data_IF_465372585291
#
_entry.id   IF_465372585291
#
_cell.length_a   1.000
_cell.length_b   1.000
_cell.length_c   1.000
_cell.angle_alpha   90.00
_cell.angle_beta   90.00
_cell.angle_gamma   90.00
#
_symmetry.space_group_name_H-M   'P 1'
#
loop_
_entity.id
_entity.type
_entity.pdbx_description
1 polymer ?
#
# COMPACT_ATOMS: atom_id res chain seq x y z
N UNK A 1 26.11 3.25 -130.53
CA UNK A 1 26.17 4.45 -130.03
C UNK A 1 24.87 4.34 -129.15
N UNK A 2 25.24 3.63 -127.50
CA UNK A 2 25.31 5.20 -126.84
C UNK A 2 24.07 5.64 -126.66
N UNK A 3 23.25 5.22 -125.80
CA UNK A 3 22.52 5.95 -124.94
C UNK A 3 22.18 5.14 -123.31
N UNK A 4 22.70 5.47 -122.15
CA UNK A 4 22.05 4.94 -120.99
C UNK A 4 20.84 6.10 -120.68
N UNK A 5 20.02 5.75 -119.71
CA UNK A 5 19.04 6.01 -119.33
C UNK A 5 18.54 5.14 -117.93
N UNK A 6 18.82 5.75 -117.11
CA UNK A 6 18.60 5.12 -115.57
C UNK A 6 17.39 4.03 -115.26
N UNK A 7 17.72 3.35 -114.39
CA UNK A 7 16.51 2.56 -113.76
C UNK A 7 16.04 3.44 -112.42
N UNK A 8 14.60 3.23 -112.54
CA UNK A 8 13.67 3.40 -111.29
C UNK A 8 14.54 2.71 -110.33
N UNK A 9 14.45 3.74 -109.22
CA UNK A 9 15.45 3.23 -107.75
C UNK A 9 13.69 2.75 -106.77
N UNK A 10 14.41 1.12 -106.06
CA UNK A 10 13.24 0.55 -105.27
C UNK A 10 12.38 1.20 -103.82
N UNK A 11 11.53 1.53 -103.86
CA UNK A 11 10.82 2.44 -102.50
C UNK A 11 11.45 1.10 -101.36
N UNK A 12 11.73 1.82 -100.87
CA UNK A 12 12.26 1.18 -99.22
C UNK A 12 11.29 1.54 -98.68
N UNK A 13 10.33 0.47 -97.85
CA UNK A 13 9.31 0.54 -96.71
C UNK A 13 10.15 0.89 -95.49
N UNK A 14 9.69 2.35 -95.24
CA UNK A 14 9.74 3.40 -93.93
C UNK A 14 9.66 2.42 -92.51
N UNK A 15 10.61 2.10 -92.00
CA UNK A 15 10.66 1.11 -90.86
C UNK A 15 9.77 2.19 -89.92
N UNK A 16 8.82 1.97 -89.39
CA UNK A 16 8.05 2.89 -88.35
C UNK A 16 8.93 3.48 -87.19
N UNK A 17 9.09 4.93 -86.24
CA UNK A 17 9.29 4.79 -85.27
C UNK A 17 9.88 3.92 -84.48
N UNK A 18 11.06 4.05 -83.76
CA UNK A 18 11.02 3.07 -82.59
C UNK A 18 10.42 4.13 -81.32
N UNK A 19 9.74 3.71 -80.87
CA UNK A 19 9.00 3.77 -80.00
C UNK A 19 10.51 4.18 -78.88
N UNK A 20 11.41 4.62 -78.94
CA UNK A 20 12.26 4.67 -77.21
C UNK A 20 11.82 5.43 -76.52
N UNK A 21 10.86 4.69 -75.57
CA UNK A 21 10.19 5.14 -73.74
C UNK A 21 11.20 4.93 -73.04
N UNK A 22 12.37 5.15 -73.32
CA UNK A 22 13.23 4.67 -72.58
C UNK A 22 13.73 5.26 -71.08
N UNK A 23 12.68 6.33 -70.82
CA UNK A 23 12.65 7.60 -69.64
C UNK A 23 11.70 6.97 -69.16
N UNK A 24 10.49 6.46 -69.33
CA UNK A 24 9.60 5.95 -68.42
C UNK A 24 9.28 5.17 -67.36
N UNK A 25 10.32 4.08 -67.91
CA UNK A 25 10.48 2.38 -67.18
C UNK A 25 11.75 2.98 -66.19
N UNK A 26 12.41 4.00 -66.09
CA UNK A 26 13.55 3.66 -64.72
C UNK A 26 13.16 4.78 -63.65
N UNK A 27 12.23 5.48 -64.49
CA UNK A 27 11.37 6.60 -63.17
C UNK A 27 10.02 5.76 -62.36
N UNK A 28 9.74 4.90 -63.25
CA UNK A 28 8.72 3.97 -62.43
C UNK A 28 9.44 3.24 -61.61
N UNK A 29 10.42 2.48 -61.73
CA UNK A 29 11.24 1.44 -61.30
C UNK A 29 11.94 2.22 -59.60
N UNK A 30 12.43 3.16 -59.84
CA UNK A 30 13.26 4.07 -59.16
C UNK A 30 11.68 4.23 -57.49
N UNK A 31 10.47 4.73 -58.56
CA UNK A 31 9.62 5.57 -57.76
C UNK A 31 8.64 3.55 -56.97
N UNK A 32 8.76 2.64 -57.79
CA UNK A 32 8.53 1.65 -56.52
C UNK A 32 9.41 0.63 -55.88
N UNK A 33 10.17 1.44 -55.82
CA UNK A 33 11.84 0.69 -55.03
C UNK A 33 12.05 1.78 -54.02
N UNK A 34 11.51 3.26 -53.97
CA UNK A 34 11.50 4.32 -53.02
C UNK A 34 10.46 4.03 -52.35
N UNK A 35 9.38 3.90 -52.60
CA UNK A 35 8.15 3.48 -51.88
C UNK A 35 8.18 2.33 -51.59
N UNK A 36 8.70 0.80 -51.55
CA UNK A 36 8.77 0.21 -50.87
C UNK A 36 9.71 0.04 -49.85
N UNK A 37 11.18 0.89 -50.13
CA UNK A 37 12.09 1.06 -48.69
C UNK A 37 11.24 2.49 -47.70
N UNK A 38 10.67 3.17 -48.53
CA UNK A 38 10.09 3.95 -47.42
C UNK A 38 8.77 3.21 -46.33
N UNK A 39 8.20 2.67 -46.77
CA UNK A 39 6.89 1.94 -46.41
C UNK A 39 7.94 0.46 -45.33
N UNK A 40 9.00 0.08 -45.39
CA UNK A 40 9.86 -0.91 -44.61
C UNK A 40 10.57 -0.19 -43.68
N UNK A 41 10.75 1.07 -43.95
CA UNK A 41 11.73 2.07 -42.79
C UNK A 41 10.60 2.53 -42.20
N UNK A 42 9.45 2.80 -42.72
CA UNK A 42 8.02 3.36 -41.36
C UNK A 42 7.78 2.11 -40.60
N UNK A 43 7.59 1.06 -41.26
CA UNK A 43 7.37 0.01 -40.40
C UNK A 43 8.26 -0.57 -39.32
N UNK A 44 9.86 -0.78 -39.43
CA UNK A 44 10.88 -0.18 -38.79
C UNK A 44 10.71 0.71 -37.62
N UNK A 45 10.46 1.91 -38.13
CA UNK A 45 10.06 3.21 -37.17
C UNK A 45 9.14 3.05 -36.07
N UNK A 46 7.70 2.33 -36.45
CA UNK A 46 6.18 2.35 -35.79
C UNK A 46 6.98 1.05 -35.04
N UNK A 47 7.10 0.32 -34.98
CA UNK A 47 7.68 -1.03 -34.24
C UNK A 47 8.75 -0.72 -33.24
N UNK A 48 9.94 0.57 -33.42
CA UNK A 48 10.43 1.00 -32.43
C UNK A 48 9.75 2.08 -31.56
N UNK A 49 8.67 2.58 -32.24
CA UNK A 49 7.77 3.57 -31.52
C UNK A 49 7.36 2.71 -30.96
N UNK A 50 6.91 1.90 -31.05
CA UNK A 50 5.58 0.52 -29.90
C UNK A 50 6.36 0.28 -28.93
N UNK A 51 7.56 -0.23 -29.01
CA UNK A 51 8.57 -0.91 -28.18
C UNK A 51 8.69 0.79 -26.95
N UNK A 52 9.20 1.40 -27.57
CA UNK A 52 9.78 2.94 -26.35
C UNK A 52 8.58 3.28 -25.80
N UNK A 53 7.49 2.90 -26.63
CA UNK A 53 5.73 3.22 -25.77
C UNK A 53 5.93 2.69 -24.50
N UNK A 54 6.11 1.58 -24.93
CA UNK A 54 5.63 0.02 -24.28
C UNK A 54 6.70 0.37 -22.93
N UNK A 55 7.83 0.69 -22.79
CA UNK A 55 8.58 0.67 -21.78
C UNK A 55 8.36 1.90 -21.26
N UNK A 56 8.00 3.05 -21.82
CA UNK A 56 7.70 4.25 -20.87
C UNK A 56 6.63 3.88 -20.45
N UNK A 57 5.46 3.07 -20.62
CA UNK A 57 4.02 2.60 -19.54
C UNK A 57 4.99 1.49 -18.48
N UNK A 58 5.32 0.30 -19.30
CA UNK A 58 6.45 -0.22 -17.65
C UNK A 58 6.96 0.41 -16.68
N UNK A 59 7.80 1.59 -17.28
CA UNK A 59 8.83 2.60 -16.14
C UNK A 59 7.43 3.11 -15.22
N UNK A 60 6.40 3.95 -16.10
CA UNK A 60 5.20 4.20 -15.35
C UNK A 60 4.51 3.61 -14.64
N UNK A 61 4.17 2.02 -14.45
CA UNK A 61 3.47 1.51 -13.59
C UNK A 61 4.64 1.26 -12.65
N UNK A 62 6.11 0.80 -13.00
CA UNK A 62 6.92 0.27 -11.90
C UNK A 62 6.91 1.96 -11.01
N UNK A 63 7.13 2.70 -11.49
CA UNK A 63 7.22 4.27 -10.42
C UNK A 63 5.67 3.74 -9.97
N UNK A 64 4.68 3.76 -10.67
CA UNK A 64 3.01 4.09 -9.87
C UNK A 64 3.09 3.31 -8.53
N UNK A 65 3.67 1.92 -8.92
CA UNK A 65 3.87 0.59 -7.94
C UNK A 65 4.81 0.80 -6.60
N UNK A 66 5.92 1.53 -6.84
CA UNK A 66 6.50 1.91 -6.22
C UNK A 66 6.20 3.44 -4.88
N UNK A 67 6.05 4.07 -5.62
CA UNK A 67 5.08 4.99 -4.67
C UNK A 67 3.76 4.80 -4.30
N UNK A 68 2.98 3.88 -4.41
CA UNK A 68 2.40 3.05 -3.38
C UNK A 68 2.64 2.41 -2.54
N UNK A 69 3.98 1.66 -2.57
CA UNK A 69 4.68 0.75 -1.43
C UNK A 69 4.78 1.85 -1.02
N UNK A 70 5.86 3.01 -0.98
CA UNK A 70 6.18 3.96 -0.68
C UNK A 70 4.73 4.67 0.89
N UNK A 71 3.97 4.62 0.07
CA UNK A 71 2.92 5.62 0.75
C UNK A 71 2.37 4.71 1.46
N UNK A 72 2.27 3.28 1.59
CA UNK A 72 1.13 2.04 2.32
C UNK A 72 2.51 1.81 3.95
N UNK A 73 3.85 2.04 3.34
CA UNK A 73 4.72 2.20 4.57
C UNK A 73 4.57 3.65 5.45
N UNK A 74 4.48 4.56 4.79
CA UNK A 74 4.40 5.14 5.70
C UNK A 74 3.17 5.32 6.08
N UNK A 75 2.41 5.42 5.50
CA UNK A 75 0.85 5.14 6.42
C UNK A 75 0.72 4.25 7.51
N UNK A 76 1.15 3.05 7.43
CA UNK A 76 1.31 1.84 8.77
C UNK A 76 2.54 2.66 9.69
N UNK A 77 3.57 3.64 8.87
CA UNK A 77 4.34 3.46 10.27
C UNK A 77 4.13 5.00 11.25
N UNK A 78 3.61 6.14 10.35
CA UNK A 78 3.52 7.21 10.61
C UNK A 78 2.21 7.39 12.04
N UNK A 79 1.25 6.55 11.93
CA UNK A 79 0.00 6.56 13.05
C UNK A 79 0.62 5.78 14.44
N UNK A 80 1.70 5.56 14.54
CA UNK A 80 2.17 4.40 15.53
C UNK A 80 2.73 5.35 16.42
N UNK A 81 3.72 6.42 16.03
CA UNK A 81 4.62 7.12 17.35
C UNK A 81 3.96 8.99 16.63
N UNK A 82 2.57 8.92 15.78
CA UNK A 82 2.27 10.49 16.11
C UNK A 82 1.69 11.09 17.19
N UNK A 83 2.51 12.53 17.26
CA UNK A 83 1.99 13.66 18.66
C UNK A 83 0.63 13.67 19.28
N UNK A 84 0.05 13.19 18.31
CA UNK A 84 -1.78 12.66 18.46
C UNK A 84 -2.05 11.54 19.05
N UNK A 85 -1.42 10.47 19.18
CA UNK A 85 -1.47 9.49 19.84
C UNK A 85 -1.57 9.51 21.31
N UNK A 86 -0.98 10.40 22.39
CA UNK A 86 -0.73 10.50 23.80
C UNK A 86 -1.55 11.22 24.15
N UNK A 87 -2.27 11.83 23.51
CA UNK A 87 -3.71 12.35 24.09
C UNK A 87 -4.76 11.52 24.02
N UNK A 88 -5.03 11.22 22.60
CA UNK A 88 -6.08 9.83 22.75
C UNK A 88 -5.78 8.43 23.46
N UNK A 89 -4.30 8.01 24.01
CA UNK A 89 -3.97 7.11 24.89
C UNK A 89 -4.28 7.59 26.75
N UNK A 90 -4.14 8.85 26.16
CA UNK A 90 -4.23 9.75 27.49
C UNK A 90 -5.92 9.55 27.72
N UNK A 91 -6.71 9.86 26.94
CA UNK A 91 -8.20 10.23 27.17
C UNK A 91 -8.53 8.55 27.54
N UNK A 92 -8.46 7.66 27.04
CA UNK A 92 -8.76 5.93 26.64
C UNK A 92 -8.40 5.75 28.12
N UNK A 93 -6.78 5.91 28.33
CA UNK A 93 -6.57 5.24 29.86
C UNK A 93 -7.08 6.46 31.34
N UNK A 94 -7.53 7.63 30.95
CA UNK A 94 -8.17 8.06 31.32
C UNK A 94 -9.94 7.57 32.01
N UNK A 95 -10.86 7.01 30.79
CA UNK A 95 -11.92 6.66 30.93
C UNK A 95 -11.75 5.42 31.16
N UNK A 96 -10.92 3.92 31.29
CA UNK A 96 -10.21 3.02 31.76
C UNK A 96 -10.24 3.15 33.46
N UNK A 97 -9.40 3.92 33.72
CA UNK A 97 -9.53 4.66 35.15
C UNK A 97 -10.86 5.21 36.06
N UNK A 98 -11.17 6.06 35.28
CA UNK A 98 -12.88 6.63 36.13
C UNK A 98 -13.56 4.92 36.19
N UNK A 99 -13.35 4.40 34.87
CA UNK A 99 -14.41 3.10 35.32
C UNK A 99 -13.66 2.41 36.62
N UNK A 100 -12.51 2.22 37.19
CA UNK A 100 -11.85 1.40 38.13
C UNK A 100 -11.81 -0.14 37.10
N UNK A 101 -11.46 0.26 36.14
CA UNK A 101 -11.33 -0.60 34.78
C UNK A 101 -9.43 -1.36 35.16
N UNK A 102 -9.17 -1.95 35.68
CA UNK A 102 -7.97 -2.81 35.62
C UNK A 102 -7.50 -3.55 33.98
N UNK A 103 -8.65 -4.36 33.75
CA UNK A 103 -8.03 -4.89 32.20
C UNK A 103 -9.63 -4.99 31.39
N UNK A 104 -9.27 -4.67 29.98
CA UNK A 104 -10.32 -4.40 29.08
C UNK A 104 -9.73 -5.36 27.82
N UNK A 105 -10.55 -6.48 27.40
CA UNK A 105 -10.32 -7.09 26.26
C UNK A 105 -11.25 -6.76 25.03
N UNK A 106 -11.31 -6.48 23.76
CA UNK A 106 -12.46 -6.59 23.00
C UNK A 106 -11.58 -7.55 21.48
N UNK A 107 -12.36 -8.32 21.20
CA UNK A 107 -11.82 -8.89 20.20
C UNK A 107 -13.23 -9.76 19.66
N UNK A 108 -13.47 -10.43 18.45
CA UNK A 108 -14.86 -10.88 18.15
C UNK A 108 -14.99 -11.82 18.69
N UNK A 109 -13.64 -12.62 19.03
CA UNK A 109 -13.57 -14.08 19.60
C UNK A 109 -13.42 -14.08 21.06
N UNK A 110 -13.20 -13.10 21.74
CA UNK A 110 -12.83 -12.63 23.00
C UNK A 110 -13.31 -11.22 23.41
N UNK A 111 -14.10 -11.46 24.60
CA UNK A 111 -14.39 -9.91 24.86
C UNK A 111 -13.99 -10.26 26.37
N UNK A 112 -13.35 -9.65 27.19
CA UNK A 112 -13.02 -9.88 28.64
C UNK A 112 -13.04 -8.28 29.46
N UNK A 113 -13.22 -8.05 30.80
CA UNK A 113 -13.03 -7.20 31.61
C UNK A 113 -13.08 -7.22 32.92
N UNK A 114 -12.09 -7.04 33.37
CA UNK A 114 -11.60 -6.53 34.98
C UNK A 114 -11.86 -5.33 35.53
N UNK A 115 -12.98 -5.32 35.88
CA UNK A 115 -13.32 -4.12 36.91
C UNK A 115 -13.30 -4.23 37.95
N UNK A 116 -13.27 -3.01 39.63
CA UNK A 116 -13.98 -3.43 40.76
C UNK A 116 -15.11 -4.01 40.94
N UNK A 117 -16.13 -4.09 40.25
CA UNK A 117 -17.86 -4.93 40.10
C UNK A 117 -17.39 -6.06 39.74
N UNK A 118 -15.97 -7.07 39.26
CA UNK A 118 -16.29 -8.19 38.84
C UNK A 118 -14.66 -8.43 37.69
N UNK A 119 -14.81 -9.85 37.60
CA UNK A 119 -14.04 -10.08 36.63
C UNK A 119 -15.33 -10.80 35.65
N UNK A 120 -15.00 -10.52 34.16
CA UNK A 120 -16.43 -10.70 33.20
C UNK A 120 -15.55 -11.15 32.08
N UNK A 121 -16.10 -12.12 31.56
CA UNK A 121 -15.63 -12.67 29.92
C UNK A 121 -17.29 -13.38 28.92
N UNK A 122 -16.97 -13.55 27.96
CA UNK A 122 -17.52 -13.81 27.10
C UNK A 122 -17.77 -15.22 26.86
N UNK A 123 -16.75 -15.80 26.88
CA UNK A 123 -16.40 -17.36 27.61
C UNK A 123 -15.16 -17.67 28.21
N UNK A 124 -15.69 -18.59 29.30
CA UNK A 124 -14.98 -18.91 30.49
C UNK A 124 -13.54 -19.84 29.59
N UNK A 125 -13.45 -19.82 28.44
CA UNK A 125 -12.24 -20.35 27.92
C UNK A 125 -11.37 -20.19 28.10
N UNK A 126 -10.22 -20.55 28.50
CA UNK A 126 -8.61 -20.66 28.39
C UNK A 126 -8.10 -19.49 27.41
N UNK A 127 -9.17 -19.31 26.36
CA UNK A 127 -8.23 -18.79 25.18
C UNK A 127 -8.02 -16.62 25.54
N UNK A 128 -9.25 -16.31 26.09
CA UNK A 128 -9.25 -14.89 26.92
C UNK A 128 -8.18 -14.86 27.77
N UNK A 129 -7.29 -15.57 27.93
CA UNK A 129 -6.29 -14.92 29.06
C UNK A 129 -6.94 -14.73 30.59
N UNK A 130 -8.35 -14.43 30.79
CA UNK A 130 -8.70 -14.64 32.37
C UNK A 130 -9.06 -15.74 32.72
N UNK A 131 -8.30 -16.33 33.30
CA UNK A 131 -8.83 -18.15 33.50
C UNK A 131 -9.98 -18.18 34.09
N UNK A 132 -10.66 -19.57 34.89
CA UNK A 132 -11.86 -19.78 35.12
C UNK A 132 -12.56 -19.32 36.17
N UNK A 133 -12.07 -18.22 37.02
CA UNK A 133 -12.65 -17.30 37.61
C UNK A 133 -13.56 -16.43 36.59
N UNK A 134 -13.65 -16.42 35.83
CA UNK A 134 -14.54 -14.69 35.12
C UNK A 134 -15.68 -15.59 35.07
N UNK A 135 -16.45 -14.38 35.38
CA UNK A 135 -18.44 -14.67 34.85
C UNK A 135 -18.50 -14.72 34.21
N UNK A 136 -19.82 -14.17 32.91
CA UNK A 136 -20.43 -14.06 32.52
C UNK A 136 -20.88 -12.32 32.63
N UNK A 137 -20.98 -11.87 31.43
CA UNK A 137 -21.63 -10.41 31.41
C UNK A 137 -23.16 -10.11 31.85
N UNK A 138 -23.34 -9.31 33.06
CA UNK A 138 -24.16 -8.95 33.68
C UNK A 138 -24.48 -7.62 33.19
N UNK A 139 -25.68 -7.02 33.28
CA UNK A 139 -26.24 -6.00 33.18
C UNK A 139 -25.10 -4.64 33.50
N UNK A 140 -24.01 -4.70 34.54
CA UNK A 140 -23.59 -3.65 34.67
C UNK A 140 -22.16 -4.04 34.47
N UNK A 141 -21.75 -5.23 33.94
CA UNK A 141 -20.40 -5.44 33.45
C UNK A 141 -20.74 -4.87 31.79
N UNK A 142 -21.79 -5.16 30.99
CA UNK A 142 -21.83 -4.62 29.68
C UNK A 142 -21.70 -3.39 29.80
N UNK A 143 -22.70 -2.44 30.53
CA UNK A 143 -22.57 -0.92 30.45
C UNK A 143 -21.50 -0.44 30.96
N UNK A 144 -20.42 -0.99 31.53
CA UNK A 144 -19.01 -0.73 31.75
C UNK A 144 -18.00 -0.75 30.40
N UNK A 145 -17.98 -1.93 30.12
CA UNK A 145 -17.52 -2.66 28.62
C UNK A 145 -17.77 -1.52 27.90
N UNK A 146 -19.22 -1.41 27.54
CA UNK A 146 -20.15 -0.32 26.64
C UNK A 146 -19.22 1.27 26.51
N UNK A 147 -18.71 1.48 27.74
CA UNK A 147 -18.79 2.95 27.86
C UNK A 147 -16.87 3.14 27.53
N UNK A 148 -16.54 1.54 27.78
CA UNK A 148 -14.64 1.94 27.32
C UNK A 148 -14.76 1.74 26.12
N UNK A 149 -15.76 1.08 25.10
CA UNK A 149 -15.77 0.85 23.61
C UNK A 149 -16.09 2.16 23.26
N UNK A 150 -17.08 3.28 23.79
CA UNK A 150 -17.57 4.34 23.54
C UNK A 150 -16.55 5.48 23.63
N UNK A 151 -15.48 5.12 24.24
CA UNK A 151 -14.35 6.38 25.09
C UNK A 151 -13.30 5.97 23.86
N UNK A 152 -12.94 4.58 23.53
CA UNK A 152 -12.03 4.21 22.23
C UNK A 152 -12.60 5.09 21.27
N UNK A 153 -13.73 4.62 20.75
CA UNK A 153 -14.07 5.13 19.64
C UNK A 153 -14.18 6.87 19.74
N UNK A 154 -14.49 7.32 20.29
CA UNK A 154 -14.00 9.07 21.17
C UNK A 154 -12.90 9.36 20.73
N UNK A 155 -11.66 8.16 21.38
CA UNK A 155 -10.68 8.56 21.33
C UNK A 155 -9.81 8.56 19.93
N UNK A 156 -10.72 7.81 18.81
CA UNK A 156 -10.45 7.09 17.29
C UNK A 156 -9.55 6.23 17.76
N UNK A 157 -9.42 5.42 18.49
CA UNK A 157 -8.57 4.29 18.80
C UNK A 157 -9.96 2.92 19.26
N UNK A 158 -8.60 2.05 18.07
CA UNK A 158 -9.67 0.45 18.31
C UNK A 158 -8.46 -0.51 19.25
N UNK A 159 -8.87 -0.61 20.70
CA UNK A 159 -7.64 -1.11 21.10
C UNK A 159 -8.27 -2.83 21.46
N UNK A 160 -6.97 -3.37 21.32
CA UNK A 160 -7.36 -5.30 21.26
C UNK A 160 -7.26 -5.22 22.45
N UNK A 161 -6.32 -4.72 23.58
CA UNK A 161 -6.63 -4.94 25.03
C UNK A 161 -6.12 -3.95 25.36
N UNK A 162 -6.52 -3.49 26.70
CA UNK A 162 -5.84 -2.33 28.14
C UNK A 162 -5.56 -2.86 29.11
N UNK A 163 -4.61 -2.68 29.91
CA UNK A 163 -3.83 -3.02 31.06
C UNK A 163 -3.98 -1.76 31.68
N UNK A 164 -4.66 -1.57 32.82
CA UNK A 164 -4.60 0.04 33.59
C UNK A 164 -3.68 -0.74 34.93
N UNK A 165 -3.02 -0.30 35.66
CA UNK A 165 -2.79 -0.06 37.38
C UNK A 165 -3.01 1.09 37.79
N UNK A 166 -3.57 1.23 38.59
CA UNK A 166 -3.65 2.85 39.86
C UNK A 166 -3.55 2.47 41.08
N UNK A 167 -2.49 3.53 41.35
CA UNK A 167 -2.75 3.65 43.00
C UNK A 167 -3.40 4.92 43.16
N UNK A 168 -4.52 4.86 44.59
CA UNK A 168 -4.84 5.84 44.43
C UNK A 168 -5.49 6.73 43.86
N UNK A 169 -6.21 6.43 42.99
CA UNK A 169 -6.97 6.47 41.74
C UNK A 169 -5.99 7.39 40.05
N UNK A 170 -4.65 7.37 40.94
CA UNK A 170 -3.46 7.77 39.63
C UNK A 170 -3.02 6.54 38.78
N UNK A 171 -3.20 6.65 37.53
CA UNK A 171 -2.79 5.64 36.77
C UNK A 171 -0.70 5.38 37.33
N UNK A 172 -0.41 4.54 37.41
CA UNK A 172 0.84 4.28 38.25
C UNK A 172 1.27 3.20 36.49
N UNK A 173 0.82 2.89 35.99
CA UNK A 173 1.14 1.83 34.64
C UNK A 173 0.08 1.68 33.99
N UNK A 174 -0.01 2.32 32.55
CA UNK A 174 -1.15 1.16 31.48
C UNK A 174 -0.34 0.51 30.56
N UNK A 175 -1.17 -0.47 29.32
CA UNK A 175 -0.26 -0.80 28.61
C UNK A 175 -1.92 -0.91 27.63
N UNK A 176 -1.88 -0.14 26.45
CA UNK A 176 -2.61 -0.17 25.25
C UNK A 176 -2.01 -1.37 24.29
N UNK A 177 -2.45 -1.88 23.54
CA UNK A 177 -2.16 -3.21 22.39
C UNK A 177 -3.60 -2.46 21.46
N UNK A 178 -2.95 -2.53 20.05
CA UNK A 178 -3.65 -2.09 19.53
C UNK A 178 -3.29 -2.76 18.01
N UNK A 179 -4.59 -3.53 16.89
CA UNK A 179 -4.56 -4.11 15.94
C UNK A 179 -3.15 -3.38 14.77
N UNK A 180 -2.50 -4.12 14.72
CA UNK A 180 -1.49 -3.38 13.37
C UNK A 180 -2.07 -4.01 12.31
N UNK A 181 -2.25 -3.52 10.92
CA UNK A 181 -2.22 -4.34 9.53
C UNK A 181 -1.46 -6.04 9.75
N UNK A 182 -0.13 -5.86 10.00
CA UNK A 182 0.78 -6.75 10.21
C UNK A 182 1.23 -7.23 11.13
N UNK A 183 0.52 -6.46 12.42
CA UNK A 183 1.23 -6.88 14.06
C UNK A 183 0.60 -6.14 15.21
N UNK A 184 1.03 -6.63 16.16
CA UNK A 184 0.59 -5.55 17.58
C UNK A 184 1.49 -4.28 17.89
N UNK A 185 0.65 -3.22 17.45
CA UNK A 185 1.40 -2.06 18.55
C UNK A 185 0.96 -1.91 19.88
N UNK A 186 2.37 -2.33 20.75
CA UNK A 186 1.69 -1.91 22.26
C UNK A 186 2.24 -0.67 22.22
N UNK A 187 1.54 0.07 23.22
CA UNK A 187 1.90 1.15 24.01
C UNK A 187 1.54 0.91 25.55
N UNK A 188 2.89 1.62 25.92
CA UNK A 188 2.94 1.52 27.46
C UNK A 188 2.99 2.94 28.40
N UNK A 189 2.37 3.05 28.85
CA UNK A 189 2.51 4.32 30.12
C UNK A 189 3.15 4.02 30.84
N UNK A 190 4.71 4.03 31.64
CA UNK A 190 5.68 4.15 32.37
C UNK A 190 5.73 5.44 32.96
N UNK A 191 5.27 6.44 33.71
CA UNK A 191 5.95 8.16 34.49
C UNK A 191 7.02 7.90 34.94
N UNK A 192 6.86 6.56 36.28
CA UNK A 192 8.13 6.82 36.89
C UNK A 192 9.27 5.92 36.81
N UNK A 193 9.81 5.88 35.51
CA UNK A 193 10.87 4.94 35.26
C UNK A 193 10.52 4.94 33.94
N UNK A 194 11.87 4.92 33.33
CA UNK A 194 12.00 4.30 31.26
C UNK A 194 11.49 3.16 31.41
N UNK A 195 10.37 2.74 30.58
CA UNK A 195 10.27 1.49 29.92
C UNK A 195 11.57 0.86 29.54
N UNK A 196 11.92 -0.28 30.01
CA UNK A 196 12.58 -1.14 29.27
C UNK A 196 12.33 -2.39 29.30
N UNK A 197 11.76 -2.85 27.88
CA UNK A 197 11.58 -4.42 27.45
C UNK A 197 12.26 -5.72 27.98
N UNK A 198 11.71 -6.39 28.49
CA UNK A 198 12.33 -8.00 28.85
C UNK A 198 14.02 -8.14 27.67
N UNK A 199 14.68 -8.49 28.89
CA UNK A 199 15.91 -8.30 27.94
C UNK A 199 15.91 -9.53 26.30
N UNK A 200 14.49 -10.14 26.80
CA UNK A 200 14.52 -11.61 25.97
C UNK A 200 14.10 -10.90 24.32
N UNK A 201 12.94 -10.13 24.59
CA UNK A 201 11.91 -9.30 23.76
C UNK A 201 13.20 -8.42 23.11
N UNK A 202 13.52 -8.85 21.46
CA UNK A 202 14.00 -7.96 20.95
C UNK A 202 13.21 -6.61 20.36
N UNK A 203 12.48 -6.09 21.50
CA UNK A 203 11.71 -5.11 21.27
C UNK A 203 12.48 -3.77 21.06
N UNK A 204 11.89 -2.82 20.19
CA UNK A 204 12.50 -1.67 19.77
C UNK A 204 11.53 -0.67 21.04
N UNK A 205 12.26 0.01 21.08
CA UNK A 205 10.95 1.03 22.16
C UNK A 205 11.36 2.33 21.95
N UNK A 206 10.11 3.63 21.72
CA UNK A 206 10.41 4.56 21.68
C UNK A 206 9.54 5.59 22.63
N UNK A 207 10.55 6.72 22.92
CA UNK A 207 9.64 7.65 24.01
C UNK A 207 8.99 8.63 23.30
N UNK A 208 7.49 8.57 23.25
CA UNK A 208 6.37 9.03 22.75
C UNK A 208 6.38 10.29 23.35
N UNK A 209 6.72 10.80 24.66
CA UNK A 209 6.84 11.51 25.90
C UNK A 209 5.60 11.74 26.26
N UNK A 210 5.82 12.25 27.98
CA UNK A 210 4.77 12.06 28.60
C UNK A 210 4.41 11.22 29.07
N UNK A 211 5.81 10.11 29.44
CA UNK A 211 5.65 9.06 30.03
C UNK A 211 5.05 7.90 29.25
N UNK A 212 4.62 7.94 27.62
CA UNK A 212 4.69 7.06 27.17
C UNK A 212 5.51 6.20 25.92
N UNK A 213 5.40 5.17 25.92
CA UNK A 213 6.51 4.40 24.91
C UNK A 213 5.89 4.01 24.04
N UNK A 214 5.95 3.51 22.98
CA UNK A 214 5.83 2.69 21.52
C UNK A 214 6.95 1.33 21.98
N UNK A 215 6.31 0.31 21.84
CA UNK A 215 6.97 -0.67 21.62
C UNK A 215 6.50 -1.96 20.67
N UNK A 216 7.68 -1.60 19.50
CA UNK A 216 7.47 -2.62 18.06
C UNK A 216 8.67 -3.69 18.61
N UNK A 217 7.27 -4.92 18.53
CA UNK A 217 8.06 -6.09 18.96
C UNK A 217 8.64 -6.96 17.69
N UNK A 218 8.85 -6.36 16.96
CA UNK A 218 9.26 -6.71 15.17
C UNK A 218 9.05 -8.25 15.11
N UNK A 219 8.70 -8.10 13.89
CA UNK A 219 7.90 -9.71 13.11
C UNK A 219 9.67 -10.40 12.73
#
# INVERSE_FOLDING_TARGET
>A
MSEKASAPIPVIPKCPPSKWNRGESAGRRVKVVMTRAMRSLGRILWETVKYLAGVLIKLVLGIAAIVTFVVVFIYATADSTSSDMVPRLNSLVAAANDYNVAYFQDQDWCEALLAEAGNYASSPASTCGDGDKAKPFDGHGNEIFTKIRDAAKKASITPIRISVRSEKGIVSFAQVDLSCFYCYASYIYSPQAAHQPDKAEKASVTDMSGGWYYVDTGI
#
